data_IF_536703095928
#
_entry.id   IF_536703095928
#
_cell.length_a   1.000
_cell.length_b   1.000
_cell.length_c   1.000
_cell.angle_alpha   90.00
_cell.angle_beta   90.00
_cell.angle_gamma   90.00
#
_symmetry.space_group_name_H-M   'P 1'
#
loop_
_entity.id
_entity.type
_entity.pdbx_description
1 polymer ?
#
# COMPACT_ATOMS: atom_id res chain seq x y z
N UNK A 1 0.28 1.16 20.38
CA UNK A 1 -0.64 1.55 18.77
C UNK A 1 -0.04 2.06 17.28
N UNK A 2 0.06 1.16 16.33
CA UNK A 2 0.87 2.01 15.31
C UNK A 2 -0.05 2.93 14.23
N UNK A 3 -1.65 2.71 14.68
CA UNK A 3 -2.59 3.92 13.91
C UNK A 3 -2.24 5.05 14.77
N UNK A 4 -2.08 6.15 13.74
CA UNK A 4 -2.34 7.52 14.18
C UNK A 4 -3.52 8.22 14.75
N UNK A 5 -4.19 9.29 13.78
CA UNK A 5 -5.52 10.10 14.15
C UNK A 5 -6.39 8.95 13.13
N UNK A 6 -5.92 8.36 11.95
CA UNK A 6 -6.84 7.89 10.89
C UNK A 6 -6.47 6.40 10.77
N UNK A 7 -6.90 5.49 10.15
CA UNK A 7 -6.47 4.06 10.30
C UNK A 7 -5.60 3.97 9.09
N UNK A 8 -5.00 4.67 8.41
CA UNK A 8 -4.37 4.84 7.41
C UNK A 8 -2.78 4.51 7.53
N UNK A 9 -2.31 5.74 8.66
CA UNK A 9 -1.18 5.82 9.05
C UNK A 9 -0.33 3.43 9.91
N UNK A 10 1.01 4.22 9.66
CA UNK A 10 1.41 2.73 10.09
C UNK A 10 1.24 1.57 9.42
N UNK A 11 1.23 0.90 9.14
CA UNK A 11 1.49 -0.24 8.51
C UNK A 11 0.96 -0.65 7.45
N UNK A 12 1.67 -0.81 6.28
CA UNK A 12 1.36 -1.23 4.69
C UNK A 12 -0.08 -2.33 5.21
N UNK A 13 -1.39 -2.10 4.55
CA UNK A 13 -2.01 -3.13 4.47
C UNK A 13 -2.52 -3.92 3.04
N UNK A 14 -4.23 -4.22 3.05
CA UNK A 14 -4.43 -5.04 1.91
C UNK A 14 -4.62 -3.31 0.69
N UNK A 15 -5.21 -2.92 1.06
CA UNK A 15 -5.47 -1.43 0.02
C UNK A 15 -4.92 -0.61 0.47
N UNK A 16 -4.37 0.36 1.72
CA UNK A 16 -4.12 1.29 2.28
C UNK A 16 -2.37 1.43 2.34
N UNK A 17 -1.93 2.46 2.10
CA UNK A 17 -0.38 2.99 2.14
C UNK A 17 0.32 2.46 3.10
N UNK A 18 -0.34 2.48 4.73
CA UNK A 18 0.44 2.78 5.53
C UNK A 18 1.33 4.13 5.81
N UNK A 19 2.39 3.95 6.32
CA UNK A 19 3.24 5.06 6.23
C UNK A 19 3.85 5.77 4.71
N UNK A 20 3.74 6.76 4.78
CA UNK A 20 4.53 7.70 3.60
C UNK A 20 4.79 8.73 3.79
N UNK A 21 6.07 9.55 2.77
CA UNK A 21 6.40 10.30 3.24
C UNK A 21 5.17 11.96 2.84
N UNK A 22 4.72 13.05 3.67
CA UNK A 22 3.41 13.91 3.34
C UNK A 22 3.85 14.01 2.22
N UNK A 23 5.05 15.01 2.31
CA UNK A 23 5.46 15.08 0.58
C UNK A 23 4.85 14.79 -0.69
N UNK A 24 4.60 13.55 -0.69
CA UNK A 24 3.96 12.98 -1.62
C UNK A 24 3.13 12.93 -2.22
N UNK A 25 1.87 13.88 -1.14
CA UNK A 25 0.40 13.91 -1.34
C UNK A 25 0.53 15.32 -2.47
N UNK A 26 0.95 16.27 -1.97
CA UNK A 26 1.10 17.00 -3.05
C UNK A 26 1.82 17.43 -4.03
N UNK A 27 2.80 16.46 -4.26
CA UNK A 27 3.76 16.17 -5.17
C UNK A 27 2.79 15.67 -6.01
N UNK A 28 2.01 14.07 -5.88
CA UNK A 28 1.35 13.31 -6.73
C UNK A 28 -0.22 14.55 -7.33
N UNK A 29 -0.74 15.05 -6.47
CA UNK A 29 -1.39 16.44 -6.60
C UNK A 29 -1.26 16.93 -8.04
N UNK A 30 -0.04 17.76 -7.89
CA UNK A 30 0.35 18.63 -8.97
C UNK A 30 0.82 17.35 -10.22
N UNK A 31 1.76 16.65 -10.10
CA UNK A 31 2.37 15.64 -11.20
C UNK A 31 0.98 15.26 -12.07
N UNK A 32 -0.14 15.04 -11.11
CA UNK A 32 -1.11 13.92 -12.26
C UNK A 32 -2.40 14.96 -12.28
N UNK A 33 -2.95 16.51 -11.53
CA UNK A 33 -3.61 17.15 -11.69
C UNK A 33 -4.44 16.61 -11.01
N UNK A 34 -4.64 14.98 -9.97
CA UNK A 34 -5.64 15.03 -9.55
C UNK A 34 -5.60 15.46 -8.39
N UNK A 35 -7.36 15.49 -7.95
CA UNK A 35 -7.88 16.24 -6.84
C UNK A 35 -7.57 15.61 -5.40
N UNK A 36 -7.71 16.22 -4.13
CA UNK A 36 -7.60 15.84 -2.92
C UNK A 36 -8.39 13.97 -2.63
N UNK A 37 -9.46 14.06 -3.25
CA UNK A 37 -10.63 12.57 -2.86
C UNK A 37 -10.31 12.12 -3.70
N UNK A 38 -9.61 11.83 -5.36
CA UNK A 38 -8.72 10.35 -6.09
C UNK A 38 -7.63 10.20 -5.40
N UNK A 39 -6.71 11.21 -4.48
CA UNK A 39 -5.34 11.11 -4.08
C UNK A 39 -6.46 10.18 -2.45
N UNK A 40 -6.71 10.45 -2.21
CA UNK A 40 -7.15 9.84 -0.65
C UNK A 40 -8.04 8.33 -0.99
N UNK A 41 -8.54 8.03 -2.07
CA UNK A 41 -8.99 6.92 -2.98
C UNK A 41 -7.89 6.23 -3.10
N UNK A 42 -7.02 6.84 -3.63
CA UNK A 42 -5.69 5.98 -4.28
C UNK A 42 -5.17 5.58 -2.69
N UNK A 43 -4.75 6.08 -1.70
CA UNK A 43 -4.36 5.90 -0.70
C UNK A 43 -5.08 5.18 0.30
N UNK A 44 -6.19 5.13 0.44
CA UNK A 44 -7.01 4.40 0.72
C UNK A 44 -7.65 3.02 0.61
N UNK A 45 -7.61 2.69 -1.02
CA UNK A 45 -8.61 2.16 -1.80
C UNK A 45 -7.23 1.16 -2.69
N UNK A 46 -6.48 1.88 -3.32
CA UNK A 46 -5.88 1.26 -4.60
C UNK A 46 -4.07 1.16 -4.56
N UNK A 47 -3.81 1.54 -3.17
CA UNK A 47 -2.70 0.97 -2.56
C UNK A 47 -2.14 -0.33 -1.34
N UNK A 48 -1.16 0.00 -0.74
CA UNK A 48 -0.87 -1.33 0.28
C UNK A 48 -0.61 -2.60 -0.46
N UNK A 49 -0.34 -3.83 -0.24
CA UNK A 49 -0.32 -4.69 -0.83
C UNK A 49 -0.74 -5.24 -2.32
N UNK A 50 -2.16 -4.52 -2.92
CA UNK A 50 -2.76 -4.40 -3.89
C UNK A 50 -1.74 -3.80 -5.16
N UNK A 51 -1.68 -2.53 -4.03
CA UNK A 51 -0.50 -1.70 -5.13
C UNK A 51 0.73 -1.93 -5.78
N UNK A 52 1.39 -3.01 -4.91
CA UNK A 52 2.34 -3.23 -4.89
C UNK A 52 2.56 -4.55 -5.52
N UNK A 53 2.05 -5.55 -5.38
CA UNK A 53 1.50 -6.70 -6.19
C UNK A 53 1.17 -6.50 -7.04
N UNK A 54 -0.15 -5.45 -7.49
CA UNK A 54 -0.57 -5.96 -8.51
C UNK A 54 -1.80 -6.64 -8.65
N UNK A 55 -2.17 -7.93 -7.61
CA UNK A 55 -2.28 -8.83 -8.14
C UNK A 55 -4.47 -8.93 -6.92
N UNK A 56 -3.70 -8.59 -5.98
CA UNK A 56 -4.74 -9.15 -4.59
C UNK A 56 -4.83 -7.61 -3.46
N UNK A 57 -5.74 -7.83 -3.19
CA UNK A 57 -5.40 -7.23 -1.30
C UNK A 57 -5.67 -8.53 -0.42
N UNK A 58 -5.61 -9.79 -1.09
CA UNK A 58 -6.01 -10.88 -0.11
C UNK A 58 -4.55 -11.98 -0.25
N UNK A 59 -4.02 -11.71 1.20
CA UNK A 59 -2.75 -12.16 1.33
C UNK A 59 -2.50 -13.86 0.66
N UNK A 60 -3.77 -14.44 0.64
CA UNK A 60 -3.49 -15.83 0.28
C UNK A 60 -3.19 -15.79 -1.19
N UNK A 61 -4.15 -14.88 -1.97
CA UNK A 61 -3.81 -14.93 -3.65
C UNK A 61 -2.22 -14.47 -3.31
N UNK A 62 -2.35 -13.38 -2.83
CA UNK A 62 -0.34 -12.57 -2.86
C UNK A 62 0.56 -14.43 -2.86
N UNK A 63 0.18 -14.58 -1.72
CA UNK A 63 1.46 -15.98 -1.39
C UNK A 63 1.31 -16.96 -2.53
N UNK A 64 0.22 -17.29 -3.12
CA UNK A 64 0.17 -18.74 -3.92
C UNK A 64 0.69 -17.63 -5.31
N UNK A 65 0.27 -16.52 -5.80
CA UNK A 65 1.15 -15.43 -7.13
C UNK A 65 2.67 -15.37 -6.61
N UNK A 66 3.26 -15.56 -5.63
CA UNK A 66 4.40 -15.67 -5.49
C UNK A 66 5.09 -16.85 -5.23
N UNK A 67 4.92 -17.72 -4.99
CA UNK A 67 4.83 -19.04 -4.96
C UNK A 67 5.04 -19.34 -6.66
N UNK A 68 4.29 -19.31 -7.34
CA UNK A 68 4.06 -19.22 -8.39
C UNK A 68 5.45 -17.79 -9.83
N UNK A 69 5.93 -17.84 -8.71
CA UNK A 69 7.30 -16.75 -9.49
C UNK A 69 7.09 -15.35 -9.60
N UNK A 70 5.70 -14.56 -9.20
CA UNK A 70 5.27 -13.22 -9.53
C UNK A 70 6.26 -12.68 -8.27
N UNK A 71 7.46 -12.11 -8.94
CA UNK A 71 8.39 -10.98 -8.11
C UNK A 71 7.56 -9.92 -7.06
N UNK A 72 6.65 -9.30 -8.06
CA UNK A 72 5.59 -8.05 -7.39
C UNK A 72 5.09 -8.40 -5.95
N UNK A 73 4.44 -9.96 -5.99
CA UNK A 73 3.70 -10.60 -5.20
C UNK A 73 4.61 -10.79 -3.81
N UNK A 74 5.57 -11.42 -4.19
CA UNK A 74 6.56 -11.55 -3.34
C UNK A 74 7.32 -10.07 -2.34
N UNK A 75 7.53 -9.07 -3.32
CA UNK A 75 7.92 -8.03 -2.72
C UNK A 75 6.88 -7.51 -1.97
N UNK A 76 5.32 -7.25 -2.69
CA UNK A 76 4.72 -6.74 -1.64
C UNK A 76 4.67 -7.56 -0.09
N UNK A 77 4.84 -8.78 0.00
CA UNK A 77 4.84 -9.94 1.74
C UNK A 77 6.16 -9.46 1.71
N UNK A 78 7.23 -9.18 1.64
CA UNK A 78 8.40 -9.03 2.25
C UNK A 78 8.15 -7.75 2.78
N UNK A 79 7.71 -6.31 1.64
CA UNK A 79 7.93 -5.02 2.61
C UNK A 79 6.84 -5.48 3.78
N UNK A 80 5.51 -6.05 3.92
CA UNK A 80 4.43 -5.97 4.72
C UNK A 80 5.05 -6.66 6.04
N UNK A 81 6.24 -7.86 5.56
CA UNK A 81 7.07 -8.30 6.81
C UNK A 81 7.65 -7.42 7.73
N UNK A 82 8.63 -6.62 6.66
CA UNK A 82 9.56 -5.36 7.32
C UNK A 82 8.68 -4.98 8.25
N UNK A 83 7.57 -4.60 8.06
CA UNK A 83 7.12 -3.02 8.56
C UNK A 83 6.16 -3.76 9.88
N UNK A 84 6.18 -4.81 9.50
CA UNK A 84 5.25 -5.66 10.80
C UNK A 84 6.35 -5.95 11.95
N UNK A 85 7.66 -6.35 11.56
CA UNK A 85 8.50 -6.69 12.37
C UNK A 85 9.33 -5.48 12.98
N UNK A 86 8.81 -4.18 12.75
CA UNK A 86 9.48 -2.87 13.23
C UNK A 86 8.48 -2.41 13.59
#
# INVERSE_FOLDING_TARGET
TTMGFTPLSGLIMGTRTGDIDPAIVPFLMNKTGMNYDEVDTIMNKKSGVLGISGVSNDFRVIEEAAANGNKRAQLALNMFHYKVRR
#
